data_IF_287429770595
#
_entry.id   IF_287429770595
#
_cell.length_a   1.000
_cell.length_b   1.000
_cell.length_c   1.000
_cell.angle_alpha   90.00
_cell.angle_beta   90.00
_cell.angle_gamma   90.00
#
_symmetry.space_group_name_H-M   'P 1'
#
loop_
_entity.id
_entity.type
_entity.pdbx_description
1 polymer ?
#
# COMPACT_ATOMS: atom_id res chain seq x y z
N UNK A 1 -7.92 16.02 -7.47
CA UNK A 1 -7.41 14.83 -7.76
C UNK A 1 -8.92 14.01 -7.26
N UNK A 2 -9.76 13.61 -6.04
CA UNK A 2 -11.09 13.63 -5.85
C UNK A 2 -12.09 13.61 -7.21
N UNK A 3 -12.01 14.57 -7.64
CA UNK A 3 -13.43 15.04 -8.84
C UNK A 3 -12.44 14.12 -10.23
N UNK A 4 -11.57 13.75 -10.42
CA UNK A 4 -11.34 13.18 -11.70
C UNK A 4 -11.48 11.51 -11.31
N UNK A 5 -11.14 11.09 -10.10
CA UNK A 5 -11.51 9.44 -9.69
C UNK A 5 -12.89 9.52 -9.38
N UNK A 6 -14.06 10.46 -9.29
CA UNK A 6 -15.61 10.29 -9.36
C UNK A 6 -15.86 10.12 -10.87
N UNK A 7 -15.49 10.84 -12.03
CA UNK A 7 -15.69 11.15 -13.12
C UNK A 7 -15.56 9.74 -13.66
N UNK A 8 -14.07 9.70 -13.23
CA UNK A 8 -13.73 7.65 -13.46
C UNK A 8 -14.61 6.92 -13.37
N UNK A 9 -15.21 7.12 -12.00
CA UNK A 9 -16.19 6.14 -11.36
C UNK A 9 -14.90 5.10 -10.98
N UNK A 10 -13.81 5.26 -10.08
CA UNK A 10 -12.67 4.83 -9.73
C UNK A 10 -12.53 5.03 -7.99
N UNK A 11 -12.73 3.75 -7.40
CA UNK A 11 -13.11 4.46 -5.88
C UNK A 11 -11.05 4.31 -5.45
N UNK A 12 -10.93 4.76 -4.73
CA UNK A 12 -10.13 5.20 -4.18
C UNK A 12 -9.38 4.95 -2.66
N UNK A 13 -8.97 4.11 -2.37
CA UNK A 13 -8.62 4.15 -0.61
C UNK A 13 -6.88 4.74 0.23
N UNK A 14 -7.50 5.60 0.83
CA UNK A 14 -5.96 6.41 0.84
C UNK A 14 -5.34 5.62 2.52
N UNK A 15 -4.02 5.20 2.31
CA UNK A 15 -3.86 4.83 3.30
C UNK A 15 -2.72 6.17 4.53
N UNK A 16 -2.79 6.11 5.66
CA UNK A 16 -2.20 7.14 6.90
C UNK A 16 -0.67 6.84 6.30
N UNK A 17 -0.01 8.14 6.03
CA UNK A 17 0.79 8.13 5.59
C UNK A 17 1.75 7.51 6.71
N UNK A 18 1.34 8.70 8.13
CA UNK A 18 2.25 7.57 9.49
C UNK A 18 2.24 5.87 10.15
N UNK A 19 1.25 5.78 9.04
CA UNK A 19 1.22 4.10 9.66
C UNK A 19 2.09 2.95 8.31
N UNK A 20 2.02 4.02 7.05
CA UNK A 20 3.18 3.16 6.20
C UNK A 20 4.12 4.12 6.10
N UNK A 21 5.48 4.19 6.84
CA UNK A 21 6.68 4.22 7.36
C UNK A 21 7.50 3.24 7.24
N UNK A 22 9.22 3.18 7.36
CA UNK A 22 9.81 2.22 7.54
C UNK A 22 10.63 1.61 8.30
N UNK A 23 9.53 2.63 9.91
CA UNK A 23 9.67 1.66 11.19
C UNK A 23 8.30 1.05 11.52
N UNK A 24 7.49 2.07 11.05
CA UNK A 24 6.19 0.92 11.61
C UNK A 24 6.19 -0.52 10.65
N UNK A 25 6.69 -0.37 9.30
CA UNK A 25 6.39 -1.60 8.60
C UNK A 25 7.26 -2.83 9.33
N UNK A 26 8.29 -2.13 9.83
CA UNK A 26 9.55 -2.79 10.50
C UNK A 26 9.09 -3.77 11.98
N UNK A 27 8.34 -3.02 12.44
CA UNK A 27 8.21 -2.78 14.01
C UNK A 27 7.17 -3.28 14.25
N UNK A 28 5.93 -3.24 13.62
CA UNK A 28 4.46 -2.86 13.62
C UNK A 28 3.95 -3.33 12.37
N UNK A 29 4.14 -4.49 11.63
CA UNK A 29 3.73 -5.16 10.48
C UNK A 29 2.68 -5.49 10.52
N UNK A 30 1.82 -6.27 11.60
CA UNK A 30 0.56 -6.61 11.71
C UNK A 30 -0.28 -5.38 11.50
N UNK A 31 0.07 -4.31 12.19
CA UNK A 31 -0.68 -3.11 12.05
C UNK A 31 -0.67 -2.18 10.90
N UNK A 32 0.17 -2.31 9.38
CA UNK A 32 0.29 -2.13 8.55
C UNK A 32 -0.61 -2.95 8.15
N UNK A 33 -0.25 -4.44 8.13
CA UNK A 33 -1.36 -5.50 7.32
C UNK A 33 -2.71 -4.55 6.84
N UNK A 34 -3.16 -5.05 8.98
CA UNK A 34 -4.79 -4.52 8.90
C UNK A 34 -5.04 -3.37 8.10
N UNK A 35 -3.96 -2.08 8.16
CA UNK A 35 -4.57 -1.13 7.48
C UNK A 35 -4.46 -1.22 5.63
N UNK A 36 -3.77 -1.82 5.47
CA UNK A 36 -3.93 -2.05 3.65
C UNK A 36 -4.82 -2.67 3.49
N UNK A 37 -5.32 -4.08 4.43
CA UNK A 37 -6.63 -5.10 3.87
C UNK A 37 -7.67 -4.45 3.91
N UNK A 38 -7.71 -3.09 4.60
CA UNK A 38 -8.91 -2.75 5.45
C UNK A 38 -8.93 -1.51 4.15
N UNK A 39 -7.97 -1.25 3.53
CA UNK A 39 -8.11 -0.27 2.15
C UNK A 39 -8.29 -0.70 0.92
N UNK A 40 -8.22 -2.01 1.40
CA UNK A 40 -8.30 -3.18 -0.10
C UNK A 40 -9.83 -3.59 -0.91
N UNK A 41 -10.53 -2.72 -0.08
CA UNK A 41 -12.05 -2.92 -0.34
C UNK A 41 -12.64 -1.72 -1.68
N UNK A 42 -11.47 -1.09 -2.20
CA UNK A 42 -10.92 0.24 -2.82
C UNK A 42 -10.60 -0.21 -4.67
N UNK A 43 -10.78 0.19 -5.57
CA UNK A 43 -10.05 -0.58 -6.88
C UNK A 43 -8.56 0.31 -6.85
N UNK A 44 -8.07 0.86 -6.00
CA UNK A 44 -6.83 1.39 -5.91
C UNK A 44 -6.68 1.76 -4.53
N UNK A 45 -5.60 1.41 -3.73
CA UNK A 45 -5.31 1.80 -2.65
C UNK A 45 -3.58 2.74 -2.74
N UNK A 46 -3.44 3.85 -2.44
CA UNK A 46 -2.99 5.07 -2.26
C UNK A 46 -2.19 5.17 -1.29
N UNK A 47 -0.90 5.10 -1.05
CA UNK A 47 -0.14 5.73 0.23
C UNK A 47 0.91 6.16 -0.20
N UNK A 48 1.47 7.22 0.78
CA UNK A 48 2.83 7.52 1.03
C UNK A 48 3.52 6.74 1.88
N UNK A 49 4.72 6.20 1.26
CA UNK A 49 5.18 5.47 1.75
C UNK A 49 6.90 6.25 2.56
N UNK A 50 7.04 6.39 3.80
CA UNK A 50 8.11 7.23 4.11
C UNK A 50 9.35 6.23 4.51
N UNK A 51 10.46 6.23 3.94
CA UNK A 51 11.80 5.75 3.89
C UNK A 51 12.53 5.70 4.83
N UNK A 52 12.09 6.89 5.96
CA UNK A 52 12.80 7.51 7.03
C UNK A 52 13.62 8.96 6.24
N UNK A 53 14.10 8.85 4.89
CA UNK A 53 14.69 10.16 4.58
C UNK A 53 14.11 10.47 3.48
N UNK A 54 13.17 9.88 2.40
CA UNK A 54 12.42 9.94 1.27
C UNK A 54 11.08 9.63 1.26
N UNK A 55 10.27 10.24 0.43
CA UNK A 55 8.73 9.60 0.42
C UNK A 55 8.83 8.94 -0.98
N UNK A 56 8.38 7.73 -1.45
CA UNK A 56 7.56 6.93 -2.51
C UNK A 56 6.13 6.55 -2.47
N UNK A 57 5.40 7.42 -3.71
CA UNK A 57 4.17 6.71 -3.59
C UNK A 57 3.92 5.79 -4.13
N UNK A 58 3.45 4.63 -3.14
CA UNK A 58 3.08 3.50 -3.60
C UNK A 58 1.23 3.11 -4.36
N UNK A 59 1.00 2.51 -5.01
CA UNK A 59 -0.31 2.60 -5.69
C UNK A 59 -0.36 0.64 -5.43
N UNK A 60 -1.58 0.34 -5.23
CA UNK A 60 -1.99 -1.09 -5.19
C UNK A 60 -3.07 -1.39 -5.97
N UNK A 61 -2.88 -1.59 -7.30
CA UNK A 61 -4.30 -1.40 -8.17
C UNK A 61 -4.93 -3.06 -8.29
N UNK A 62 -6.07 -3.10 -7.20
CA UNK A 62 -6.65 -4.74 -7.04
C UNK A 62 -7.08 -5.37 -8.08
N UNK A 63 -7.49 -4.22 -9.69
CA UNK A 63 -8.33 -5.08 -10.42
C UNK A 63 -7.13 -5.68 -11.29
N UNK A 64 -5.76 -4.99 -11.31
CA UNK A 64 -5.16 -5.73 -11.84
C UNK A 64 -3.75 -6.62 -11.40
N UNK A 65 -3.95 -6.59 -10.60
CA UNK A 65 -3.00 -7.67 -9.33
C UNK A 65 -1.53 -6.97 -9.45
N UNK A 66 -1.36 -5.59 -9.55
CA UNK A 66 0.10 -4.65 -9.73
C UNK A 66 0.03 -3.72 -8.50
N UNK A 67 1.46 -3.47 -7.98
CA UNK A 67 1.73 -2.45 -7.00
C UNK A 67 2.62 -1.75 -8.02
N UNK A 68 2.59 -0.51 -8.19
CA UNK A 68 3.78 0.54 -8.78
C UNK A 68 4.05 1.46 -7.14
N UNK A 69 5.32 1.33 -7.60
CA UNK A 69 6.31 1.88 -6.47
C UNK A 69 6.71 3.31 -7.26
N UNK A 70 6.40 4.59 -7.16
CA UNK A 70 6.87 5.47 -7.91
C UNK A 70 7.60 6.41 -6.93
N UNK A 71 8.94 6.72 -7.54
CA UNK A 71 10.52 7.57 -6.87
C UNK A 71 10.38 8.20 -7.72
N UNK A 72 10.78 9.55 -7.42
CA UNK A 72 10.93 10.68 -7.73
C UNK A 72 12.47 10.52 -7.53
N UNK A 73 13.23 9.83 -7.17
CA UNK A 73 14.47 10.66 -6.76
C UNK A 73 15.28 9.23 -7.26
N UNK A 74 16.26 9.54 -8.46
CA UNK A 74 17.40 8.71 -9.11
C UNK A 74 18.10 8.15 -7.93
N UNK A 75 18.12 8.10 -6.99
CA UNK A 75 19.24 8.10 -5.67
C UNK A 75 20.03 6.39 -6.06
N UNK A 76 21.23 6.49 -6.28
CA UNK A 76 21.79 5.40 -6.24
C UNK A 76 22.37 5.07 -4.49
N UNK A 77 22.53 4.03 -4.17
CA UNK A 77 22.15 2.35 -4.68
C UNK A 77 20.21 2.62 -4.76
N UNK A 78 19.82 1.55 -5.48
CA UNK A 78 18.79 1.52 -5.91
C UNK A 78 18.18 1.25 -4.18
N UNK A 79 16.99 2.07 -3.77
CA UNK A 79 15.96 1.62 -2.65
C UNK A 79 15.76 0.45 -3.07
N UNK A 80 15.54 -0.59 -2.35
CA UNK A 80 15.18 -2.00 -1.96
C UNK A 80 13.93 -1.83 -1.35
N UNK A 81 12.47 -2.10 -2.24
CA UNK A 81 11.25 -2.01 -0.99
C UNK A 81 11.20 -3.55 -0.59
N UNK A 82 11.95 -4.33 -0.33
CA UNK A 82 11.53 -5.69 0.48
C UNK A 82 10.76 -5.99 1.21
N UNK A 83 10.62 -5.20 2.24
CA UNK A 83 9.81 -5.21 3.66
C UNK A 83 8.10 -4.79 3.43
N UNK A 84 8.18 -4.02 2.38
CA UNK A 84 6.83 -3.20 1.96
C UNK A 84 6.41 -4.03 0.71
N UNK A 85 6.79 -4.78 -0.18
CA UNK A 85 6.29 -5.95 -0.77
C UNK A 85 6.19 -6.98 -0.23
N UNK A 86 6.83 -7.33 1.17
CA UNK A 86 6.15 -8.34 2.06
C UNK A 86 5.38 -7.92 3.09
N UNK A 87 5.03 -7.02 3.41
CA UNK A 87 3.99 -6.55 4.16
C UNK A 87 2.67 -6.69 3.04
N UNK A 88 2.73 -5.76 2.41
CA UNK A 88 1.74 -5.82 0.77
C UNK A 88 1.35 -7.30 0.29
N UNK A 89 2.22 -8.06 0.19
CA UNK A 89 1.86 -9.33 -0.47
C UNK A 89 1.66 -10.33 1.13
N UNK A 90 1.71 -9.72 2.14
CA UNK A 90 0.82 -10.60 3.43
C UNK A 90 -0.76 -9.80 3.59
N UNK A 91 -0.88 -8.84 3.32
CA UNK A 91 -2.14 -7.80 3.24
C UNK A 91 -2.74 -8.76 1.99
N UNK A 92 -2.73 -8.84 0.82
CA UNK A 92 -3.26 -9.17 -0.22
C UNK A 92 -3.32 -10.71 0.13
N UNK A 93 -2.58 -11.64 0.27
CA UNK A 93 -2.74 -13.08 1.16
C UNK A 93 -4.09 -13.05 1.86
N UNK A 94 -4.02 -12.34 3.16
CA UNK A 94 -5.04 -12.25 3.98
C UNK A 94 -6.86 -11.36 3.69
N UNK A 95 -6.54 -10.88 2.46
CA UNK A 95 -7.91 -10.18 2.13
C UNK A 95 -8.48 -11.44 1.14
N UNK A 96 -7.54 -12.32 -0.30
CA UNK A 96 -7.90 -12.99 -0.45
C UNK A 96 -8.77 -14.49 0.20
N UNK A 97 -7.79 -14.98 1.29
CA UNK A 97 -8.11 -16.00 1.83
C UNK A 97 -9.65 -16.12 2.25
N UNK A 98 -10.38 -17.19 2.17
CA UNK A 98 -11.97 -16.80 2.71
C UNK A 98 -12.76 -17.64 3.64
N UNK A 99 -11.56 -17.99 4.47
CA UNK A 99 -11.32 -18.74 5.33
C UNK A 99 -11.55 -17.67 6.73
N UNK A 100 -10.66 -16.42 6.70
CA UNK A 100 -10.83 -15.41 7.25
C UNK A 100 -12.02 -14.82 7.11
N UNK A 101 -12.92 -15.05 6.50
CA UNK A 101 -14.28 -13.73 6.48
C UNK A 101 -15.12 -14.08 7.12
N UNK A 102 -15.23 -15.50 7.68
CA UNK A 102 -16.40 -15.95 8.74
C UNK A 102 -15.21 -15.95 10.13
N UNK A 103 -15.06 -15.04 11.20
CA UNK A 103 -15.38 -14.94 12.80
C UNK A 103 -15.97 -13.38 13.11
#
# INVERSE_FOLDING_TARGET
MMKLAEEMKCNVGFLDPQIFSATVVQFKSNDVIQAIKKAMNHDYVVSAFNTGSHWVLVIIAMKWNVVWYLDSSKGFPLRKFKDVVTVVNWAYSEYIDPKMKKK
#
